data_IF_065376726243
#
_entry.id   IF_065376726243
#
_cell.length_a   1.000
_cell.length_b   1.000
_cell.length_c   1.000
_cell.angle_alpha   90.00
_cell.angle_beta   90.00
_cell.angle_gamma   90.00
#
_symmetry.space_group_name_H-M   'P 1'
#
loop_
_entity.id
_entity.type
_entity.pdbx_description
1 polymer ?
#
# COMPACT_ATOMS: atom_id res chain seq x y z
N UNK A 1 -20.69 2.96 1.51
CA UNK A 1 -21.70 2.50 0.19
C UNK A 1 -22.41 1.13 0.17
N UNK A 2 -23.40 0.61 -0.02
CA UNK A 2 -24.10 -0.48 -0.05
C UNK A 2 -23.86 -1.26 -1.24
N UNK A 3 -23.98 -2.60 -1.39
CA UNK A 3 -23.41 -3.20 -2.52
C UNK A 3 -24.21 -3.04 -3.35
N UNK A 4 -25.73 -3.12 -3.28
CA UNK A 4 -26.69 -2.77 -4.44
C UNK A 4 -26.76 -1.17 -5.45
N UNK A 5 -26.16 -0.37 -4.81
CA UNK A 5 -25.92 1.14 -4.98
C UNK A 5 -23.79 0.66 -6.09
N UNK A 6 -23.57 0.27 -5.43
CA UNK A 6 -21.96 -0.18 -6.40
C UNK A 6 -22.68 -0.90 -7.44
N UNK A 7 -23.81 -1.56 -7.36
CA UNK A 7 -24.10 -2.51 -8.79
C UNK A 7 -24.34 -1.99 -9.71
N UNK A 8 -25.23 -0.98 -9.30
CA UNK A 8 -25.90 0.52 -9.94
C UNK A 8 -25.11 1.07 -11.16
N UNK A 9 -24.16 1.12 -10.35
CA UNK A 9 -22.98 2.42 -10.92
C UNK A 9 -21.93 1.32 -11.82
N UNK A 10 -22.13 0.21 -12.21
CA UNK A 10 -21.36 -0.70 -13.18
C UNK A 10 -21.70 -0.78 -14.36
N UNK A 11 -22.95 0.29 -14.75
CA UNK A 11 -23.07 0.03 -15.97
C UNK A 11 -22.53 1.70 -16.53
N UNK A 12 -21.78 2.62 -15.54
CA UNK A 12 -21.32 4.28 -15.74
C UNK A 12 -19.66 3.69 -15.78
N UNK A 13 -19.13 2.94 -14.45
CA UNK A 13 -17.83 2.73 -14.30
C UNK A 13 -17.17 1.38 -13.80
N UNK A 14 -16.04 1.19 -14.32
CA UNK A 14 -15.31 -0.06 -13.83
C UNK A 14 -15.50 -0.68 -12.60
N UNK A 15 -15.70 -2.24 -12.67
CA UNK A 15 -15.39 -2.20 -11.22
C UNK A 15 -14.32 -2.59 -10.56
N UNK A 16 -13.47 -1.86 -10.98
CA UNK A 16 -12.11 -1.96 -10.23
C UNK A 16 -11.05 -0.34 -10.52
N UNK A 17 -10.93 0.03 -9.79
CA UNK A 17 -10.15 1.22 -9.80
C UNK A 17 -8.59 1.03 -9.96
N UNK A 18 -7.76 1.95 -10.69
CA UNK A 18 -6.54 2.10 -10.11
C UNK A 18 -6.37 3.53 -10.32
N UNK A 19 -5.71 4.29 -9.03
CA UNK A 19 -5.26 5.86 -9.02
C UNK A 19 -3.83 5.51 -8.77
N UNK A 20 -3.12 6.02 -9.47
CA UNK A 20 -1.59 6.09 -9.53
C UNK A 20 -0.87 7.49 -10.07
N UNK A 21 0.28 7.92 -9.80
CA UNK A 21 1.17 8.99 -10.73
C UNK A 21 2.42 8.90 -10.39
N UNK A 22 2.84 7.98 -10.10
CA UNK A 22 4.47 7.61 -9.87
C UNK A 22 4.09 6.03 -10.25
N UNK A 23 4.83 6.66 -11.98
CA UNK A 23 4.35 5.13 -13.10
C UNK A 23 6.13 4.50 -13.20
N UNK A 24 7.32 5.18 -12.35
CA UNK A 24 8.51 4.29 -12.78
C UNK A 24 8.79 4.17 -11.39
N UNK A 25 8.20 2.57 -11.11
CA UNK A 25 8.54 1.76 -10.17
C UNK A 25 9.37 0.55 -10.12
N UNK A 26 10.66 0.22 -9.01
CA UNK A 26 11.27 -0.96 -9.24
C UNK A 26 10.45 -2.19 -9.61
N UNK A 27 9.18 -2.37 -9.43
CA UNK A 27 8.89 -3.21 -9.48
C UNK A 27 7.74 -3.59 -10.74
N UNK A 28 7.57 -2.64 -11.79
CA UNK A 28 7.42 -2.22 -12.80
C UNK A 28 5.63 -2.49 -12.55
N UNK A 29 5.06 -2.01 -11.85
CA UNK A 29 3.95 -2.61 -11.11
C UNK A 29 2.50 -2.12 -12.32
N UNK A 30 3.24 -0.99 -13.16
CA UNK A 30 1.78 -0.60 -14.49
C UNK A 30 1.96 -1.45 -15.92
N UNK A 31 2.99 -2.11 -16.04
CA UNK A 31 2.84 -3.75 -16.66
C UNK A 31 2.15 -4.44 -16.39
N UNK A 32 2.31 -4.93 -15.22
CA UNK A 32 1.27 -6.07 -14.28
C UNK A 32 -0.01 -5.36 -14.71
N UNK A 33 -0.44 -4.51 -13.80
CA UNK A 33 -1.96 -3.49 -14.10
C UNK A 33 -2.46 -3.70 -15.63
N UNK A 34 -1.20 -3.29 -16.41
CA UNK A 34 -1.88 -3.47 -17.88
C UNK A 34 -2.39 -4.98 -18.12
N UNK A 35 -1.29 -6.10 -18.36
CA UNK A 35 -1.99 -7.58 -18.04
C UNK A 35 -3.31 -7.90 -17.56
N UNK A 36 -3.85 -6.92 -16.41
CA UNK A 36 -4.94 -7.26 -15.71
C UNK A 36 -6.06 -6.15 -16.48
N UNK A 37 -5.53 -5.21 -16.85
CA UNK A 37 -6.91 -4.73 -18.21
C UNK A 37 -6.86 -5.33 -19.59
N UNK A 38 -6.57 -6.23 -19.58
CA UNK A 38 -7.06 -7.69 -20.86
C UNK A 38 -7.76 -8.15 -20.60
N UNK A 39 -8.89 -8.24 -19.17
CA UNK A 39 -9.14 -9.63 -18.47
C UNK A 39 -10.45 -8.67 -17.73
N UNK A 40 -9.96 -7.66 -17.28
CA UNK A 40 -11.12 -6.96 -16.43
C UNK A 40 -11.48 -5.58 -17.08
N UNK A 41 -12.40 -4.34 -17.01
CA UNK A 41 -12.20 -3.39 -16.61
C UNK A 41 -11.69 -2.85 -15.86
N UNK A 42 -10.70 -1.72 -16.07
CA UNK A 42 -10.00 -1.10 -14.66
C UNK A 42 -10.36 0.22 -15.26
N UNK A 43 -10.89 1.26 -14.55
CA UNK A 43 -11.08 2.92 -14.55
C UNK A 43 -9.49 3.33 -13.54
N UNK A 44 -8.56 3.80 -14.46
CA UNK A 44 -7.24 4.16 -14.39
C UNK A 44 -7.36 6.04 -14.44
N UNK A 45 -6.76 5.96 -13.10
CA UNK A 45 -7.17 7.38 -13.05
C UNK A 45 -5.26 8.13 -12.38
N UNK A 46 -5.17 9.45 -12.70
CA UNK A 46 -3.71 9.92 -12.42
C UNK A 46 -2.90 10.20 -13.45
N UNK A 47 -1.68 10.06 -13.49
CA UNK A 47 -0.53 10.21 -14.16
C UNK A 47 -0.29 8.33 -15.57
N UNK A 48 -0.62 7.43 -14.38
CA UNK A 48 -0.49 6.15 -14.58
C UNK A 48 -1.45 5.30 -15.37
N UNK A 49 -1.03 4.96 -16.77
CA UNK A 49 -2.11 4.26 -17.84
C UNK A 49 -2.95 5.32 -17.80
N UNK A 50 -3.95 5.98 -17.72
CA UNK A 50 -4.53 6.88 -16.98
C UNK A 50 -5.60 7.02 -18.37
N UNK A 51 -6.54 6.38 -19.16
CA UNK A 51 -7.61 5.95 -19.71
C UNK A 51 -8.87 6.69 -19.39
N UNK A 52 -8.97 7.27 -18.09
CA UNK A 52 -9.72 8.24 -16.90
C UNK A 52 -9.46 9.30 -16.60
N UNK A 53 -10.27 10.42 -17.07
CA UNK A 53 -10.04 11.76 -16.69
C UNK A 53 -10.92 12.13 -14.99
N UNK A 54 -10.30 12.56 -14.15
CA UNK A 54 -10.63 12.66 -13.07
C UNK A 54 -11.74 13.70 -12.98
N UNK A 55 -13.02 13.58 -12.01
CA UNK A 55 -13.58 15.08 -12.24
C UNK A 55 -13.13 16.52 -11.60
N UNK A 56 -12.75 17.36 -12.10
CA UNK A 56 -12.04 18.78 -12.11
C UNK A 56 -11.96 18.62 -10.15
N UNK A 57 -12.71 18.90 -9.03
CA UNK A 57 -12.86 18.53 -8.16
C UNK A 57 -12.42 17.47 -7.10
N UNK A 58 -11.86 16.62 -7.88
CA UNK A 58 -11.53 15.22 -7.54
C UNK A 58 -9.97 16.00 -7.87
N UNK A 59 -9.49 15.60 -9.13
CA UNK A 59 -8.08 15.93 -9.39
C UNK A 59 -7.25 17.28 -8.49
N UNK A 60 -7.99 18.19 -7.78
CA UNK A 60 -7.40 19.14 -7.25
C UNK A 60 -6.90 18.58 -5.36
N UNK A 61 -8.09 17.82 -5.14
CA UNK A 61 -8.00 16.69 -3.99
C UNK A 61 -6.90 16.27 -4.17
N UNK A 62 -6.67 14.91 -4.42
CA UNK A 62 -5.71 14.25 -4.98
C UNK A 62 -4.71 14.54 -4.26
N UNK A 63 -4.38 15.61 -5.48
CA UNK A 63 -2.56 16.20 -5.18
C UNK A 63 -2.72 16.93 -3.88
N UNK A 64 -3.50 16.95 -2.93
CA UNK A 64 -3.57 17.57 -1.77
C UNK A 64 -3.88 16.81 -0.25
N UNK A 65 -4.77 16.14 -0.41
CA UNK A 65 -5.32 16.02 0.79
C UNK A 65 -6.14 14.06 0.20
N UNK A 66 -5.21 13.10 0.38
CA UNK A 66 -5.52 11.75 -0.23
C UNK A 66 -6.84 11.25 0.88
N UNK A 67 -7.13 11.84 2.39
CA UNK A 67 -7.96 11.91 3.41
C UNK A 67 -9.47 12.46 3.05
N UNK A 68 -9.53 13.43 2.13
CA UNK A 68 -10.76 14.30 1.44
C UNK A 68 -11.70 13.67 1.48
N UNK A 69 -12.84 13.63 2.46
CA UNK A 69 -14.09 12.96 2.34
C UNK A 69 -14.53 13.08 0.87
N UNK A 70 -14.60 13.99 -0.28
CA UNK A 70 -15.15 13.49 -1.49
C UNK A 70 -14.67 12.69 -2.65
N UNK A 71 -13.08 12.66 -1.86
CA UNK A 71 -12.02 11.37 -2.35
C UNK A 71 -12.22 10.28 -2.10
N UNK A 72 -12.59 9.79 -1.04
CA UNK A 72 -12.94 9.15 0.01
C UNK A 72 -14.35 8.51 -0.60
N UNK A 73 -15.64 9.30 -1.17
CA UNK A 73 -16.83 8.80 -1.44
C UNK A 73 -16.33 8.36 -3.05
N UNK A 74 -15.22 8.81 -3.80
CA UNK A 74 -15.26 8.97 -5.18
C UNK A 74 -14.68 7.32 -5.48
N UNK A 75 -13.51 6.78 -4.07
CA UNK A 75 -13.22 5.70 -4.31
C UNK A 75 -14.11 4.45 -3.81
N UNK A 76 -15.19 5.12 -2.93
CA UNK A 76 -16.27 4.17 -2.29
C UNK A 76 -16.84 3.80 -3.43
N UNK A 77 -17.21 4.17 -4.63
CA UNK A 77 -18.36 3.80 -5.40
C UNK A 77 -17.86 3.08 -6.24
N UNK A 78 -16.23 2.34 -6.50
CA UNK A 78 -15.65 1.28 -7.13
C UNK A 78 -16.08 -0.27 -6.40
N UNK A 79 -16.17 -1.47 -6.58
CA UNK A 79 -16.00 -2.82 -5.93
C UNK A 79 -14.45 -2.89 -5.37
N UNK A 80 -13.48 -2.89 -6.52
CA UNK A 80 -12.48 -3.11 -6.26
C UNK A 80 -11.27 -1.87 -6.48
N UNK A 81 -10.54 -1.69 -5.55
CA UNK A 81 -9.14 -0.94 -6.15
C UNK A 81 -8.06 -1.76 -6.16
N UNK A 82 -6.67 -1.27 -7.01
CA UNK A 82 -5.73 -2.40 -7.17
C UNK A 82 -5.16 -1.56 -6.02
N UNK A 83 -4.79 -1.78 -5.07
CA UNK A 83 -3.55 -1.07 -4.38
C UNK A 83 -2.42 -1.74 -4.23
N UNK A 84 -1.47 -1.44 -5.25
CA UNK A 84 0.14 -2.42 -5.40
C UNK A 84 0.94 -0.78 -4.92
N UNK A 85 1.78 -1.43 -4.04
CA UNK A 85 2.57 -0.26 -3.57
C UNK A 85 4.10 -0.65 -4.59
N UNK A 86 4.71 0.93 -4.62
CA UNK A 86 6.06 0.76 -5.66
C UNK A 86 7.15 0.00 -5.80
N UNK A 87 6.57 -1.13 -4.37
CA UNK A 87 7.55 -1.67 -4.68
C UNK A 87 7.24 -2.92 -3.57
N UNK A 88 8.20 -3.95 -3.89
CA UNK A 88 7.68 -5.45 -2.74
C UNK A 88 9.01 -5.66 -1.69
N UNK A 89 8.50 -5.28 -0.57
CA UNK A 89 9.35 -5.22 0.66
C UNK A 89 8.67 -5.11 2.04
N UNK A 90 9.30 -6.13 2.96
CA UNK A 90 8.59 -6.32 4.16
C UNK A 90 8.66 -4.86 4.80
N UNK A 91 7.35 -4.85 5.57
CA UNK A 91 6.60 -3.67 6.20
C UNK A 91 6.32 -2.91 5.31
N UNK A 92 6.29 -2.50 4.45
CA UNK A 92 6.50 -1.77 3.46
C UNK A 92 4.57 -1.81 2.97
N UNK A 93 3.87 -0.82 3.73
CA UNK A 93 2.35 -0.72 3.65
C UNK A 93 2.36 0.10 4.15
N UNK A 94 1.24 0.86 2.94
CA UNK A 94 0.80 2.61 2.54
C UNK A 94 -0.58 2.69 2.97
N UNK A 95 -0.59 4.10 2.49
CA UNK A 95 -2.48 4.27 2.16
C UNK A 95 -3.01 3.50 1.34
N UNK A 96 -2.43 2.93 0.43
CA UNK A 96 -2.89 2.31 -0.78
C UNK A 96 -3.69 0.93 -0.22
N UNK A 97 -3.29 0.42 0.69
CA UNK A 97 -3.72 -0.86 1.26
C UNK A 97 -5.22 0.19 2.21
N UNK A 98 -4.84 1.02 3.10
CA UNK A 98 -5.78 1.17 4.25
C UNK A 98 -7.06 2.20 3.33
N UNK A 99 -6.17 2.98 2.67
CA UNK A 99 -7.62 3.88 1.78
C UNK A 99 -9.08 2.58 1.17
N UNK A 100 -9.02 1.76 0.90
CA UNK A 100 -9.69 0.74 0.00
C UNK A 100 -10.34 0.11 1.50
N UNK A 101 -9.39 -0.33 2.23
CA UNK A 101 -10.25 -1.06 3.60
C UNK A 101 -11.08 -0.37 4.49
N UNK A 102 -10.62 1.33 4.17
CA UNK A 102 -11.56 2.68 5.10
C UNK A 102 -12.63 2.76 4.34
N UNK A 103 -13.05 3.24 3.29
CA UNK A 103 -14.21 3.46 1.99
C UNK A 103 -14.90 1.93 1.87
N UNK A 104 -14.64 0.89 2.57
CA UNK A 104 -15.27 -0.36 2.42
C UNK A 104 -15.08 -0.73 0.96
N UNK A 105 -14.00 -0.67 -0.23
CA UNK A 105 -13.75 -1.19 -1.40
C UNK A 105 -12.84 -2.42 -1.46
N UNK A 106 -12.90 -3.34 -1.64
CA UNK A 106 -11.86 -4.63 -1.82
C UNK A 106 -10.65 -3.91 -2.63
N UNK A 107 -9.23 -4.68 -1.64
CA UNK A 107 -8.38 -4.21 -2.38
C UNK A 107 -7.58 -5.17 -2.56
N UNK A 108 -6.95 -4.99 -4.38
CA UNK A 108 -6.04 -6.03 -4.52
C UNK A 108 -4.57 -5.46 -4.57
N UNK A 109 -3.89 -6.86 -3.37
CA UNK A 109 -2.96 -6.02 -2.80
C UNK A 109 -1.67 -6.56 -3.28
N UNK A 110 -0.36 -5.85 -3.94
CA UNK A 110 1.07 -6.45 -4.13
C UNK A 110 1.52 -5.19 -3.72
N UNK A 111 2.52 -6.07 -2.59
CA UNK A 111 3.59 -4.91 -1.50
C UNK A 111 4.10 -5.83 -0.70
N UNK A 112 4.15 -5.57 0.25
CA UNK A 112 5.12 -6.41 1.53
C UNK A 112 4.24 -7.59 1.72
N UNK A 113 5.22 -8.63 2.23
CA UNK A 113 5.12 -10.07 2.25
C UNK A 113 4.41 -10.24 3.44
N UNK A 114 4.37 -9.15 4.70
CA UNK A 114 4.03 -9.22 5.77
C UNK A 114 2.58 -8.56 6.26
N UNK A 115 1.90 -8.44 5.42
CA UNK A 115 1.22 -7.73 4.97
C UNK A 115 -0.32 -8.44 5.68
N UNK A 116 -0.49 -9.33 5.36
CA UNK A 116 -1.18 -10.72 6.41
C UNK A 116 -1.26 -10.27 7.59
N UNK A 117 -0.24 -10.34 8.39
CA UNK A 117 -0.09 -9.81 9.65
C UNK A 117 -0.79 -8.68 9.94
N UNK A 118 -1.14 -7.80 9.18
CA UNK A 118 -2.12 -6.14 9.47
C UNK A 118 -3.31 -6.52 9.02
N UNK A 119 -3.72 -7.53 7.81
CA UNK A 119 -5.31 -7.22 7.69
C UNK A 119 -6.25 -7.10 8.77
N UNK A 120 -7.22 -6.63 8.79
CA UNK A 120 -8.47 -7.06 9.59
C UNK A 120 -8.96 -8.38 9.75
N UNK A 121 -9.00 -9.43 8.67
CA UNK A 121 -9.60 -10.78 8.46
C UNK A 121 -8.56 -11.18 7.33
N UNK A 122 -8.44 -12.34 7.57
CA UNK A 122 -7.81 -13.02 6.04
C UNK A 122 -8.79 -12.83 4.72
N UNK A 123 -10.28 -12.54 4.70
CA UNK A 123 -10.87 -12.24 3.75
C UNK A 123 -10.34 -10.62 3.73
N UNK A 124 -9.80 -9.51 4.22
CA UNK A 124 -10.56 -8.43 3.74
C UNK A 124 -9.93 -8.01 2.79
N UNK A 125 -8.56 -8.55 1.67
CA UNK A 125 -8.12 -8.09 0.84
C UNK A 125 -7.97 -9.43 -0.12
N UNK A 126 -7.45 -9.17 -1.63
CA UNK A 126 -7.48 -10.12 -3.07
C UNK A 126 -5.94 -9.75 -2.65
N UNK A 127 -4.81 -11.02 -2.71
CA UNK A 127 -3.84 -10.76 -2.76
C UNK A 127 -3.10 -11.42 -3.69
N UNK A 128 -2.51 -10.36 -4.74
CA UNK A 128 -2.00 -10.68 -5.99
C UNK A 128 -1.13 -11.84 -5.75
N UNK A 129 -0.47 -11.83 -5.07
CA UNK A 129 0.96 -12.92 -5.61
C UNK A 129 0.16 -14.33 -5.24
N UNK A 130 -0.88 -14.32 -4.51
CA UNK A 130 -1.85 -15.71 -4.56
C UNK A 130 -2.04 -16.72 -5.52
N UNK A 131 -1.78 -15.51 -7.09
CA UNK A 131 -2.34 -16.34 -8.39
C UNK A 131 -0.81 -16.46 -9.26
N UNK A 132 -1.25 -17.47 -9.80
CA UNK A 132 -0.02 -17.71 -10.89
C UNK A 132 0.01 -16.41 -11.92
N UNK A 133 -1.32 -15.93 -12.38
CA UNK A 133 -1.22 -14.92 -13.46
C UNK A 133 -2.11 -13.88 -13.37
N UNK A 134 -1.74 -13.05 -13.78
CA UNK A 134 -3.39 -11.99 -13.92
C UNK A 134 -4.42 -12.22 -14.41
N UNK A 135 -4.48 -13.26 -15.39
CA UNK A 135 -6.10 -13.52 -15.84
C UNK A 135 -6.46 -14.16 -14.80
N UNK A 136 -5.87 -15.49 -13.89
CA UNK A 136 -6.33 -16.22 -13.01
C UNK A 136 -6.96 -15.21 -11.73
N UNK A 137 -6.02 -13.95 -11.46
CA UNK A 137 -6.35 -13.16 -10.68
C UNK A 137 -7.84 -12.39 -10.97
N UNK A 138 -7.72 -12.34 -12.32
CA UNK A 138 -9.02 -11.52 -12.97
C UNK A 138 -10.40 -12.15 -12.69
N UNK A 139 -9.91 -13.42 -13.34
CA UNK A 139 -11.36 -14.66 -13.09
C UNK A 139 -11.90 -14.79 -11.23
N UNK A 140 -10.75 -14.59 -10.36
CA UNK A 140 -11.57 -14.40 -9.09
C UNK A 140 -11.93 -13.20 -8.67
N UNK A 141 -11.13 -11.79 -9.70
CA UNK A 141 -12.17 -10.63 -8.86
C UNK A 141 -13.78 -10.56 -10.00
N UNK A 142 -13.92 -11.04 -10.94
CA UNK A 142 -15.02 -11.68 -11.47
C UNK A 142 -16.13 -12.81 -10.71
N UNK A 143 -15.74 -13.59 -10.29
CA UNK A 143 -16.49 -14.50 -9.35
C UNK A 143 -16.99 -13.50 -7.91
N UNK A 144 -16.35 -12.86 -7.50
CA UNK A 144 -16.59 -12.02 -6.60
C UNK A 144 -17.54 -10.52 -6.81
N UNK A 145 -17.21 -10.41 -7.83
CA UNK A 145 -17.95 -9.23 -8.60
C UNK A 145 -19.64 -10.06 -8.89
N UNK A 146 -19.75 -10.93 -9.55
CA UNK A 146 -20.74 -11.27 -9.70
C UNK A 146 -21.70 -12.28 -8.32
N UNK A 147 -21.09 -12.72 -7.08
CA UNK A 147 -21.73 -12.87 -6.42
C UNK A 147 -21.62 -11.69 -5.27
N UNK A 148 -22.46 -10.98 -4.85
CA UNK A 148 -22.77 -9.91 -3.53
C UNK A 148 -22.37 -10.56 -2.21
N UNK A 149 -22.80 -11.55 -2.18
CA UNK A 149 -22.71 -12.66 -0.70
C UNK A 149 -21.44 -12.63 -0.47
N UNK A 150 -20.56 -12.96 -1.25
CA UNK A 150 -19.14 -13.39 -1.73
C UNK A 150 -18.46 -12.27 -1.19
N UNK A 151 -18.79 -10.86 -1.92
CA UNK A 151 -18.42 -9.63 -1.67
C UNK A 151 -18.73 -9.04 -0.51
N UNK A 152 -19.53 -9.13 -0.07
CA UNK A 152 -19.53 -8.43 1.68
C UNK A 152 -18.92 -9.48 2.59
N UNK A 153 -18.28 -10.47 2.13
CA UNK A 153 -17.51 -11.49 2.92
C UNK A 153 -16.18 -10.73 3.34
N UNK A 154 -15.52 -10.06 2.12
CA UNK A 154 -14.40 -9.15 2.15
C UNK A 154 -14.83 -8.07 2.58
N UNK A 155 -15.70 -7.75 3.49
CA UNK A 155 -16.17 -6.21 3.97
C UNK A 155 -16.89 -6.45 5.18
N UNK A 156 -16.49 -8.07 5.82
CA UNK A 156 -17.10 -8.22 6.99
C UNK A 156 -16.26 -6.74 8.18
N UNK A 157 -15.49 -6.06 8.41
CA UNK A 157 -14.63 -5.52 8.85
C UNK A 157 -15.21 -4.20 9.32
N UNK A 158 -16.32 -3.61 8.10
CA UNK A 158 -16.55 -2.79 7.96
C UNK A 158 -17.97 -2.73 8.94
N UNK A 159 -18.50 -3.82 9.32
CA UNK A 159 -19.52 -4.14 10.04
C UNK A 159 -19.21 -4.59 11.60
N UNK A 160 -17.75 -4.21 12.11
CA UNK A 160 -17.26 -4.19 13.39
C UNK A 160 -16.19 -5.92 13.61
N UNK A 161 -16.18 -6.26 12.53
CA UNK A 161 -15.65 -7.90 12.80
C UNK A 161 -14.23 -7.61 12.33
N UNK A 162 -13.48 -7.42 13.42
CA UNK A 162 -11.97 -7.49 12.99
C UNK A 162 -11.32 -8.97 13.96
N UNK A 163 -10.54 -9.83 12.83
CA UNK A 163 -10.28 -10.82 13.95
C UNK A 163 -8.79 -10.97 14.07
N UNK A 164 -7.76 -10.04 13.76
CA UNK A 164 -6.44 -10.06 13.90
C UNK A 164 -6.32 -9.25 15.14
N UNK A 165 -5.70 -10.31 16.15
CA UNK A 165 -5.59 -9.68 17.55
C UNK A 165 -4.20 -9.35 17.89
N UNK A 166 -3.54 -9.31 16.77
CA UNK A 166 -1.70 -8.25 16.83
C UNK A 166 -2.35 -7.19 15.85
N UNK A 167 -3.31 -6.86 14.89
CA UNK A 167 -3.81 -5.77 14.67
C UNK A 167 -4.25 -4.60 15.73
N UNK A 168 -5.19 -5.38 16.57
CA UNK A 168 -5.94 -4.63 17.18
C UNK A 168 -4.81 -4.04 18.77
N UNK A 169 -4.25 -5.29 19.05
CA UNK A 169 -3.04 -4.79 20.20
C UNK A 169 -1.96 -3.61 19.53
N UNK A 170 -1.46 -3.85 18.57
CA UNK A 170 -0.70 -2.93 18.06
C UNK A 170 -1.17 -0.87 17.69
N UNK A 171 -2.39 -1.10 17.61
CA UNK A 171 -3.38 -0.26 17.16
C UNK A 171 -3.61 0.73 18.46
N UNK A 172 -3.94 0.13 20.10
CA UNK A 172 -4.26 0.05 20.93
C UNK A 172 -2.86 -0.20 22.12
N UNK A 173 -2.09 -0.15 21.71
CA UNK A 173 -0.64 -0.39 22.59
C UNK A 173 0.48 0.17 21.97
N UNK A 174 0.82 0.42 20.70
CA UNK A 174 1.70 1.06 20.17
C UNK A 174 2.13 2.19 20.63
N UNK A 175 3.45 2.27 20.73
CA UNK A 175 4.09 4.01 20.78
C UNK A 175 3.18 5.33 20.12
N UNK A 176 3.14 4.59 18.81
CA UNK A 176 2.24 5.42 17.68
C UNK A 176 1.10 5.25 17.97
N UNK A 177 0.17 4.61 19.27
CA UNK A 177 -1.10 4.05 18.87
C UNK A 177 -1.90 5.49 18.26
N UNK A 178 -3.09 5.63 18.09
CA UNK A 178 -3.76 6.31 18.74
C UNK A 178 -4.53 6.81 19.69
N UNK A 179 -3.34 6.26 20.37
CA UNK A 179 -3.72 6.53 22.24
C UNK A 179 -3.59 8.06 22.64
N UNK A 180 -4.81 8.54 22.31
CA UNK A 180 -5.78 9.18 23.30
C UNK A 180 -4.76 11.27 23.12
N UNK A 181 -3.28 11.01 23.65
CA UNK A 181 -2.50 11.99 23.55
C UNK A 181 -1.78 12.49 22.56
N UNK A 182 -2.11 14.25 21.87
CA UNK A 182 -1.56 14.40 21.00
C UNK A 182 -0.26 14.77 20.72
N UNK A 183 0.66 13.99 20.76
CA UNK A 183 1.55 14.27 20.25
C UNK A 183 1.36 13.97 18.31
N UNK A 184 2.26 14.38 17.50
CA UNK A 184 1.84 14.29 16.06
C UNK A 184 2.77 13.23 16.19
N UNK A 185 1.79 12.07 15.05
CA UNK A 185 3.00 10.77 15.11
C UNK A 185 4.46 10.90 14.89
N UNK A 186 4.88 11.61 14.26
CA UNK A 186 6.28 12.41 13.82
C UNK A 186 6.82 12.10 14.76
N UNK A 187 6.56 13.34 15.51
CA UNK A 187 7.27 13.42 17.29
C UNK A 187 7.27 12.98 17.76
N UNK A 188 6.28 11.93 18.28
CA UNK A 188 6.28 10.76 18.81
C UNK A 188 7.54 9.87 18.46
N UNK A 189 7.40 9.20 17.15
CA UNK A 189 8.04 8.37 16.42
C UNK A 189 9.66 9.13 16.37
N UNK A 190 10.09 10.72 16.48
CA UNK A 190 11.36 11.08 16.78
C UNK A 190 11.70 10.97 18.10
N UNK A 191 11.09 11.44 19.44
CA UNK A 191 11.01 10.94 20.78
C UNK A 191 11.59 9.78 21.00
N UNK A 192 10.87 8.89 20.22
CA UNK A 192 10.85 6.85 20.34
C UNK A 192 12.60 6.93 19.92
N UNK A 193 13.30 7.06 18.37
CA UNK A 193 14.25 7.03 18.29
C UNK A 193 15.39 7.29 19.08
N UNK A 194 15.23 8.57 19.46
CA UNK A 194 16.29 9.58 20.60
C UNK A 194 16.16 8.71 22.18
N UNK A 195 15.01 8.27 22.81
CA UNK A 195 15.27 7.39 23.77
C UNK A 195 15.90 6.06 23.33
N UNK A 196 15.70 5.50 22.34
CA UNK A 196 16.66 4.22 21.96
C UNK A 196 18.29 4.33 21.79
N UNK A 197 18.39 5.53 21.14
CA UNK A 197 19.78 5.47 21.06
C UNK A 197 20.02 6.10 22.17
N UNK A 198 19.53 6.70 22.98
CA UNK A 198 20.25 7.28 24.20
C UNK A 198 19.98 6.33 25.62
N UNK A 199 19.21 5.48 25.51
CA UNK A 199 19.82 3.79 26.37
C UNK A 199 20.50 2.98 25.43
N UNK A 200 21.16 3.35 25.14
CA UNK A 200 22.36 2.60 24.52
C UNK A 200 21.48 1.49 23.49
N UNK A 201 21.61 1.29 22.04
CA UNK A 201 20.81 0.28 21.22
C UNK A 201 21.82 -0.93 21.71
N UNK A 202 20.95 -1.54 22.41
CA UNK A 202 21.80 -3.23 22.73
C UNK A 202 21.65 -4.10 22.33
N UNK A 203 19.97 -4.28 20.92
CA UNK A 203 19.73 -5.21 20.77
C UNK A 203 20.45 -5.06 18.72
N UNK A 204 20.86 -5.80 18.42
CA UNK A 204 21.62 -6.04 16.83
C UNK A 204 19.97 -6.55 16.15
N UNK A 205 19.22 -6.14 15.84
CA UNK A 205 18.15 -6.60 14.96
C UNK A 205 18.99 -7.66 13.51
N UNK A 206 18.71 -8.68 13.49
CA UNK A 206 19.18 -9.95 12.82
C UNK A 206 18.64 -9.99 11.55
N UNK A 207 17.78 -9.44 11.18
CA UNK A 207 16.83 -9.18 9.99
C UNK A 207 16.69 -8.14 9.31
N UNK A 208 17.02 -7.79 8.29
CA UNK A 208 17.21 -6.76 7.59
C UNK A 208 16.20 -5.98 8.15
N UNK A 209 15.90 -4.84 8.34
CA UNK A 209 14.76 -4.18 8.21
C UNK A 209 14.36 -3.30 7.08
N UNK A 210 12.99 -3.56 6.32
CA UNK A 210 13.04 -3.26 4.85
C UNK A 210 14.23 -4.41 3.65
N UNK A 211 13.44 -5.14 3.57
CA UNK A 211 14.44 -6.41 2.48
C UNK A 211 13.70 -6.23 1.39
N UNK A 212 13.81 -4.87 0.20
CA UNK A 212 13.04 -4.88 -1.16
C UNK A 212 13.68 -5.92 -1.50
N UNK A 213 12.28 -6.08 -2.62
CA UNK A 213 12.81 -7.57 -3.46
C UNK A 213 14.00 -6.24 -4.59
N UNK A 214 15.11 -6.92 -5.05
CA UNK A 214 16.10 -6.02 -5.92
C UNK A 214 15.58 -5.82 -7.36
N UNK A 215 15.98 -4.59 -7.71
CA UNK A 215 15.34 -4.17 -8.96
C UNK A 215 16.30 -5.10 -10.39
N UNK A 216 15.52 -5.34 -11.40
CA UNK A 216 16.10 -6.16 -12.59
C UNK A 216 17.68 -5.04 -12.81
N UNK A 217 18.65 -5.70 -13.11
CA UNK A 217 19.72 -5.06 -13.31
C UNK A 217 19.60 -4.11 -15.22
N UNK A 218 18.29 -4.80 -15.85
CA UNK A 218 18.15 -3.76 -17.11
C UNK A 218 17.35 -2.29 -16.59
N UNK A 219 16.78 -1.98 -15.53
CA UNK A 219 15.84 -1.17 -15.06
C UNK A 219 16.79 -0.15 -14.37
N UNK A 220 16.25 1.22 -14.76
CA UNK A 220 16.72 2.76 -14.15
C UNK A 220 17.53 1.99 -12.61
N UNK A 221 16.06 1.58 -12.11
CA UNK A 221 16.40 1.54 -10.42
C UNK A 221 17.35 0.86 -9.99
N UNK A 222 18.35 -0.48 -10.76
CA UNK A 222 19.10 -0.94 -10.52
C UNK A 222 20.57 0.24 -9.57
N UNK A 223 20.46 0.96 -10.45
CA UNK A 223 21.94 2.36 -10.03
C UNK A 223 21.49 3.06 -8.97
N UNK A 224 19.95 3.51 -8.73
CA UNK A 224 19.61 3.81 -7.70
C UNK A 224 19.88 3.28 -5.71
N UNK A 225 19.49 2.29 -6.44
CA UNK A 225 19.44 0.71 -5.25
C UNK A 225 20.65 0.93 -4.68
N UNK A 226 21.70 0.33 -6.08
CA UNK A 226 23.55 0.46 -5.33
C UNK A 226 23.75 1.87 -4.98
N UNK A 227 23.68 2.96 -5.14
CA UNK A 227 23.69 4.18 -4.97
C UNK A 227 23.32 4.25 -3.57
N UNK A 228 21.81 3.98 -3.09
CA UNK A 228 21.24 4.24 -1.78
C UNK A 228 21.94 3.18 -0.84
N UNK A 229 22.37 1.48 -1.15
CA UNK A 229 22.99 0.86 -0.62
C UNK A 229 24.50 1.36 0.18
N UNK A 230 25.25 1.79 -1.12
CA UNK A 230 26.42 2.32 -0.68
C UNK A 230 26.46 3.53 0.09
N UNK A 231 25.48 4.62 -0.48
CA UNK A 231 25.07 5.80 0.51
C UNK A 231 24.87 5.85 2.19
N UNK A 232 24.19 4.56 2.46
CA UNK A 232 23.86 3.50 3.82
C UNK A 232 24.56 3.72 4.16
N UNK A 233 25.61 2.60 3.93
CA UNK A 233 26.59 2.01 4.31
C UNK A 233 28.10 3.71 4.73
N UNK A 234 28.05 3.86 4.20
CA UNK A 234 28.89 5.21 4.39
C UNK A 234 28.40 5.88 5.64
N UNK A 235 27.15 6.04 5.70
CA UNK A 235 26.46 7.18 6.75
C UNK A 235 26.26 6.22 7.99
N UNK A 236 26.31 4.87 8.47
CA UNK A 236 26.20 3.96 9.08
C UNK A 236 27.91 4.01 9.98
N UNK A 237 28.75 3.73 8.77
CA UNK A 237 30.12 3.77 9.10
C UNK A 237 30.55 5.18 9.99
N UNK A 238 30.01 6.77 9.25
CA UNK A 238 30.33 7.81 9.75
C UNK A 238 29.91 8.06 11.17
N UNK A 239 28.39 7.44 11.15
CA UNK A 239 27.78 7.56 12.47
C UNK A 239 28.31 6.55 13.61
N UNK A 240 29.38 5.42 13.45
CA UNK A 240 29.67 4.75 14.11
C UNK A 240 31.07 4.98 14.68
N UNK A 241 31.90 5.51 13.40
CA UNK A 241 33.44 5.66 13.72
C UNK A 241 33.45 6.92 13.89
N UNK A 242 33.03 8.20 14.06
CA UNK A 242 33.33 9.84 14.20
C UNK A 242 34.15 10.22 12.47
N UNK A 243 33.86 8.73 11.60
CA UNK A 243 35.24 8.83 10.53
C UNK A 243 34.32 9.85 9.12
N UNK A 244 35.38 10.78 8.89
CA UNK A 244 34.47 11.30 7.73
C UNK A 244 33.95 10.51 6.35
N UNK A 245 32.97 10.95 6.13
CA UNK A 245 31.97 10.55 4.29
C UNK A 245 33.25 10.08 3.41
N UNK A 246 33.97 9.09 3.49
CA UNK A 246 34.53 9.11 2.08
C UNK A 246 33.67 8.42 1.01
N UNK A 247 33.56 9.34 0.07
CA UNK A 247 32.92 8.65 -1.20
C UNK A 247 33.29 7.84 -2.00
N UNK A 248 34.88 8.37 -2.14
CA UNK A 248 35.14 6.70 -2.92
C UNK A 248 35.82 5.51 -2.12
N UNK A 249 35.19 5.37 -0.58
CA UNK A 249 34.93 3.84 -0.18
C UNK A 249 33.64 2.93 -0.51
N UNK A 250 33.18 3.88 -1.54
CA UNK A 250 32.32 3.30 -2.79
C UNK A 250 32.60 3.15 -4.35
#
# INVERSE_FOLDING_TARGET
MKVEDKNKLLSEIAPVLYIQSDCDTPVDRDAYVSEIMKYVQVDSYGACLNNKKFPPEIAEIYSLDLYNNKLLRFIAKYKFVIAFENGICDDYITEKLWRPLFTGTVPIYLGSPSVQDWLPNKNSVILAKNFQSPELLTKHINEINLDDSLYEKFREHKRGKVENVLLERTLAQGPFGLAKDQEHPISAFECFVCEQIHKGVKKRRTHSVYDCVRPSKTSSWHYYWQSGDCQSRALVNHIRNNAKLDVDSC
#
